data_IF_326990824146
#
_entry.id   IF_326990824146
#
_cell.length_a   1.000
_cell.length_b   1.000
_cell.length_c   1.000
_cell.angle_alpha   90.00
_cell.angle_beta   90.00
_cell.angle_gamma   90.00
#
_symmetry.space_group_name_H-M   'P 1'
#
loop_
_entity.id
_entity.type
_entity.pdbx_description
1 polymer ?
#
# COMPACT_ATOMS: atom_id res chain seq x y z
N UNK A 1 -2.58 25.06 -7.34
CA UNK A 1 -2.65 23.74 -6.01
C UNK A 1 -1.46 23.15 -6.02
N UNK A 2 -0.55 22.86 -4.83
CA UNK A 2 0.23 21.51 -4.93
C UNK A 2 0.07 20.44 -4.75
N UNK A 3 0.29 19.69 -6.03
CA UNK A 3 0.00 18.20 -5.50
C UNK A 3 1.71 17.24 -5.81
N UNK A 4 3.04 17.60 -5.48
CA UNK A 4 3.86 16.83 -5.53
C UNK A 4 4.39 16.29 -4.26
N UNK A 5 3.59 14.97 -4.11
CA UNK A 5 3.56 13.93 -3.12
C UNK A 5 4.17 12.92 -4.38
N UNK A 6 5.16 12.44 -4.19
CA UNK A 6 5.64 11.28 -4.57
C UNK A 6 6.05 10.28 -3.61
N UNK A 7 4.88 9.08 -4.03
CA UNK A 7 4.79 8.35 -3.01
C UNK A 7 5.10 6.94 -3.43
N UNK A 8 6.37 6.38 -3.49
CA UNK A 8 6.51 5.13 -4.17
C UNK A 8 7.13 4.18 -3.14
N UNK A 9 6.90 2.40 -3.70
CA UNK A 9 6.76 1.59 -2.67
C UNK A 9 7.06 0.56 -2.91
N UNK A 10 8.17 -0.12 -2.89
CA UNK A 10 8.81 -1.43 -3.05
C UNK A 10 8.95 -2.44 -2.22
N UNK A 11 8.56 -3.47 -2.35
CA UNK A 11 8.80 -4.46 -1.45
C UNK A 11 8.61 -6.30 -2.01
N UNK A 12 9.04 -6.88 -1.37
CA UNK A 12 8.63 -8.51 -1.16
C UNK A 12 7.82 -9.04 -0.35
N UNK A 13 6.85 -10.25 -0.61
CA UNK A 13 5.97 -10.74 0.29
C UNK A 13 5.77 -12.20 -0.49
N UNK A 14 6.06 -12.97 0.98
CA UNK A 14 6.03 -13.98 1.05
C UNK A 14 4.42 -14.63 1.92
N UNK A 15 3.33 -14.48 1.74
CA UNK A 15 2.01 -14.55 2.28
C UNK A 15 1.99 -15.92 3.00
N UNK A 16 2.64 -16.37 2.64
CA UNK A 16 2.48 -18.52 2.52
C UNK A 16 3.32 -18.77 3.96
N UNK A 17 4.58 -18.11 3.79
CA UNK A 17 5.41 -17.96 5.12
C UNK A 17 5.19 -16.78 6.24
N UNK A 18 4.37 -16.00 5.28
CA UNK A 18 4.31 -14.54 6.26
C UNK A 18 5.25 -14.19 6.51
N UNK A 19 6.07 -13.69 5.87
CA UNK A 19 6.92 -12.53 5.28
C UNK A 19 6.69 -11.65 4.23
N UNK A 20 7.54 -10.56 4.90
CA UNK A 20 6.94 -9.06 4.09
C UNK A 20 8.09 -8.13 4.32
N UNK A 21 8.84 -7.98 3.18
CA UNK A 21 9.53 -5.97 3.59
C UNK A 21 9.35 -5.47 2.54
N UNK A 22 8.76 -4.38 3.01
CA UNK A 22 8.57 -2.86 2.07
C UNK A 22 9.63 -2.20 2.28
N UNK A 23 9.63 -1.09 1.83
CA UNK A 23 10.46 0.27 1.65
C UNK A 23 9.71 1.16 0.68
N UNK A 24 9.27 2.43 1.55
CA UNK A 24 8.56 3.77 0.96
C UNK A 24 9.60 4.84 0.74
N UNK A 25 9.38 5.32 -0.09
CA UNK A 25 9.32 7.03 0.09
C UNK A 25 8.13 7.71 -0.33
N UNK A 26 8.14 8.57 0.64
CA UNK A 26 7.04 9.54 0.64
C UNK A 26 7.38 11.03 0.63
N UNK A 27 7.72 11.68 -0.54
CA UNK A 27 7.36 13.30 -0.03
C UNK A 27 6.41 14.18 0.06
N UNK A 28 6.12 14.64 1.01
CA UNK A 28 5.32 15.75 1.74
C UNK A 28 5.44 17.13 2.08
N UNK A 29 5.12 18.23 1.33
CA UNK A 29 5.41 19.40 2.00
C UNK A 29 6.67 19.65 1.29
N UNK A 30 7.52 19.22 0.30
CA UNK A 30 8.91 19.39 0.25
C UNK A 30 9.79 18.93 0.50
N UNK A 31 9.27 17.97 1.55
CA UNK A 31 10.61 16.86 2.82
C UNK A 31 9.97 15.35 2.00
N UNK A 32 11.12 14.80 2.15
CA UNK A 32 11.29 13.06 2.27
C UNK A 32 10.89 12.05 3.02
N UNK A 33 11.22 11.61 3.21
CA UNK A 33 10.53 10.77 4.02
C UNK A 33 11.07 9.02 4.05
N UNK A 34 11.26 8.13 4.64
CA UNK A 34 11.09 6.84 4.18
C UNK A 34 10.48 5.93 5.29
N UNK A 35 10.19 5.17 4.96
CA UNK A 35 9.36 3.90 5.60
C UNK A 35 9.88 2.97 4.88
N UNK A 36 10.32 2.01 6.63
CA UNK A 36 10.88 0.47 5.92
C UNK A 36 10.04 -0.37 6.67
N UNK A 37 9.20 -1.39 6.51
CA UNK A 37 8.57 -2.12 7.17
C UNK A 37 8.57 -3.38 6.92
N UNK A 38 8.86 -4.55 7.59
CA UNK A 38 9.45 -5.69 8.10
C UNK A 38 8.38 -6.69 8.72
N UNK A 39 7.93 -7.41 8.31
CA UNK A 39 7.18 -8.44 8.97
C UNK A 39 7.53 -9.92 9.09
N UNK A 40 7.68 -10.93 9.82
CA UNK A 40 8.15 -12.27 10.17
C UNK A 40 7.28 -13.03 10.86
N UNK A 41 6.46 -13.52 10.26
CA UNK A 41 5.47 -14.54 11.59
C UNK A 41 4.30 -13.79 12.35
N UNK A 42 4.38 -13.37 13.52
CA UNK A 42 3.76 -12.62 14.42
C UNK A 42 4.58 -10.95 14.30
N UNK A 43 5.48 -10.84 14.00
CA UNK A 43 6.53 -9.43 14.76
C UNK A 43 6.16 -8.59 13.24
N UNK A 44 6.10 -7.53 13.62
CA UNK A 44 6.23 -6.23 12.76
C UNK A 44 7.32 -4.99 13.63
N UNK A 45 8.06 -5.13 12.22
CA UNK A 45 8.78 -3.94 12.79
C UNK A 45 8.81 -2.77 12.09
N UNK A 46 8.86 -1.46 12.03
CA UNK A 46 8.43 0.12 11.37
C UNK A 46 9.44 0.69 11.60
N UNK A 47 10.39 1.26 10.74
CA UNK A 47 11.35 2.24 11.13
C UNK A 47 10.85 3.44 10.10
N UNK A 48 10.73 4.61 10.72
CA UNK A 48 10.50 6.03 9.65
C UNK A 48 11.49 7.26 9.70
N UNK A 49 12.11 7.62 8.90
CA UNK A 49 13.15 8.98 8.99
C UNK A 49 12.13 9.89 8.26
N UNK A 50 12.61 11.14 8.66
CA UNK A 50 12.23 12.76 8.00
C UNK A 50 10.72 13.09 8.12
N UNK A 51 9.83 12.59 9.06
CA UNK A 51 8.03 12.87 9.25
C UNK A 51 7.93 13.46 10.67
N UNK A 52 8.60 13.50 11.42
CA UNK A 52 8.43 13.68 12.81
C UNK A 52 9.35 13.49 13.95
N UNK A 53 8.91 14.09 15.33
CA UNK A 53 10.02 13.36 16.69
C UNK A 53 10.21 12.65 16.65
N UNK A 54 9.48 11.44 16.46
CA UNK A 54 9.45 9.89 16.39
C UNK A 54 10.36 9.65 15.34
N UNK A 55 11.31 10.26 14.33
CA UNK A 55 12.13 9.65 13.27
C UNK A 55 13.12 9.45 14.43
N UNK A 56 12.98 8.09 15.36
CA UNK A 56 14.47 8.12 16.25
C UNK A 56 15.37 7.12 15.02
N UNK A 57 16.18 6.77 15.04
CA UNK A 57 17.02 6.10 14.34
C UNK A 57 16.53 4.53 13.75
N UNK A 58 15.65 4.10 15.06
CA UNK A 58 15.51 2.80 15.83
C UNK A 58 14.57 2.31 14.87
N UNK A 59 13.69 1.19 15.15
CA UNK A 59 13.18 0.41 14.62
C UNK A 59 12.34 -0.20 15.63
N UNK A 60 10.77 0.48 15.34
CA UNK A 60 9.63 0.29 16.49
C UNK A 60 8.72 -1.27 16.09
N UNK A 61 9.10 -2.01 17.16
CA UNK A 61 8.21 -3.29 16.98
C UNK A 61 6.71 -3.31 17.68
N UNK A 62 5.88 -4.21 17.28
CA UNK A 62 4.82 -4.32 17.73
C UNK A 62 4.10 -5.64 17.16
N UNK A 63 3.38 -6.00 17.16
CA UNK A 63 2.81 -7.42 17.09
C UNK A 63 1.71 -7.59 15.85
N UNK A 64 1.17 -8.52 14.54
CA UNK A 64 0.60 -8.46 14.16
C UNK A 64 -1.06 -8.34 14.17
N UNK A 65 -1.43 -8.77 15.48
CA UNK A 65 -2.55 -8.68 15.63
C UNK A 65 -2.86 -7.64 16.14
N UNK A 66 -2.06 -6.45 16.40
CA UNK A 66 -2.15 -4.64 17.24
C UNK A 66 -2.00 -4.13 15.71
N UNK A 67 -1.90 -4.39 14.82
CA UNK A 67 -1.48 -3.81 13.27
C UNK A 67 -2.66 -4.30 12.47
N UNK A 68 -3.27 -4.72 13.02
CA UNK A 68 -4.29 -5.58 11.59
C UNK A 68 -5.55 -4.43 10.96
N UNK A 69 -5.99 -4.46 9.85
CA UNK A 69 -6.64 -3.75 9.17
C UNK A 69 -5.99 -2.46 9.29
N UNK A 70 -4.89 -2.03 9.44
CA UNK A 70 -3.72 -0.37 9.31
C UNK A 70 -3.33 -0.80 7.90
N UNK A 71 -3.07 0.34 7.84
CA UNK A 71 -2.01 0.59 6.44
C UNK A 71 -0.19 -0.44 6.70
N UNK A 72 -0.49 -0.92 7.92
CA UNK A 72 0.94 -1.60 8.47
C UNK A 72 0.73 -3.07 8.48
N UNK A 73 -0.69 -3.93 7.87
CA UNK A 73 -0.96 -5.42 8.03
C UNK A 73 -0.60 -5.48 6.67
N UNK A 74 0.86 -5.60 6.15
CA UNK A 74 1.52 -6.16 5.05
C UNK A 74 1.60 -7.46 4.81
N UNK A 75 1.76 -7.96 5.66
CA UNK A 75 1.94 -9.44 5.74
C UNK A 75 0.52 -10.03 5.95
N UNK A 76 -0.88 -10.00 5.77
CA UNK A 76 -1.71 -10.65 5.58
C UNK A 76 -2.29 -11.30 4.99
N UNK A 77 -2.11 -12.52 4.92
CA UNK A 77 -2.07 -13.63 3.67
C UNK A 77 -3.75 -13.11 2.97
N UNK A 78 -4.87 -13.14 3.56
CA UNK A 78 -6.05 -12.40 3.12
C UNK A 78 -6.24 -11.15 2.09
N UNK A 79 -5.01 -9.79 2.63
CA UNK A 79 -4.81 -9.24 1.58
C UNK A 79 -3.89 -8.20 1.69
N UNK A 80 -2.89 -9.13 1.11
CA UNK A 80 -1.42 -8.46 0.93
C UNK A 80 -1.22 -7.70 0.20
N UNK A 81 -0.75 -6.63 1.14
CA UNK A 81 -0.81 -4.95 0.90
C UNK A 81 -1.84 -4.46 0.35
N UNK A 82 -3.08 -4.86 0.93
CA UNK A 82 -4.23 -3.80 0.80
C UNK A 82 -4.76 -4.27 -0.81
N UNK A 83 -4.22 -4.84 -1.39
CA UNK A 83 -4.92 -5.32 -3.04
C UNK A 83 -6.46 -5.94 -3.26
N UNK A 84 -7.11 -6.36 -2.08
CA UNK A 84 -8.15 -6.91 -2.38
C UNK A 84 -9.14 -6.14 -1.92
N UNK A 85 -8.88 -4.84 -1.02
CA UNK A 85 -9.36 -3.40 -1.45
C UNK A 85 -10.09 -2.73 -2.76
N UNK A 86 -9.00 -2.87 -3.39
CA UNK A 86 -8.66 -2.36 -4.72
C UNK A 86 -9.24 -3.15 -5.94
N UNK A 87 -9.59 -4.51 -5.43
CA UNK A 87 -10.18 -5.53 -5.84
C UNK A 87 -11.92 -5.30 -5.93
N UNK A 88 -12.21 -5.44 -5.04
CA UNK A 88 -13.37 -5.21 -4.11
C UNK A 88 -14.34 -3.57 -4.41
N UNK A 89 -13.42 -2.86 -5.16
CA UNK A 89 -13.90 -1.64 -5.66
C UNK A 89 -13.97 -1.48 -7.04
N UNK A 90 -13.44 -2.71 -7.80
CA UNK A 90 -14.00 -2.56 -9.21
C UNK A 90 -15.64 -2.79 -9.39
N UNK A 91 -16.19 -1.74 -10.68
CA UNK A 91 -17.58 -1.73 -10.51
C UNK A 91 -17.68 -2.63 -12.22
N UNK A 92 -16.72 -1.89 -12.92
CA UNK A 92 -17.05 -2.88 -14.34
C UNK A 92 -15.59 -2.84 -14.82
N UNK A 93 -15.41 -4.51 -15.34
CA UNK A 93 -14.36 -4.56 -16.07
C UNK A 93 -14.39 -5.10 -17.62
N UNK A 94 -13.39 -4.82 -18.38
CA UNK A 94 -13.70 -5.68 -20.05
C UNK A 94 -11.89 -5.66 -20.11
N UNK A 95 -12.17 -7.10 -20.90
CA UNK A 95 -10.47 -7.40 -21.58
C UNK A 95 -10.13 -6.66 -22.97
N UNK A 96 -9.04 -6.03 -22.72
CA UNK A 96 -8.70 -5.43 -23.65
C UNK A 96 -7.52 -6.11 -24.12
N UNK A 97 -7.64 -7.04 -24.95
CA UNK A 97 -7.02 -7.98 -26.16
C UNK A 97 -6.74 -9.28 -24.78
N UNK A 98 -5.28 -10.18 -25.13
CA UNK A 98 -5.28 -11.20 -24.75
C UNK A 98 -4.69 -11.03 -22.98
N UNK A 99 -4.11 -10.18 -22.84
CA UNK A 99 -3.86 -9.97 -21.29
C UNK A 99 -4.07 -8.85 -20.86
N UNK A 100 -4.47 -7.81 -21.54
CA UNK A 100 -5.12 -6.47 -20.80
C UNK A 100 -6.65 -6.62 -20.26
N UNK A 101 -6.71 -5.68 -19.76
CA UNK A 101 -7.94 -5.55 -19.01
C UNK A 101 -7.86 -3.99 -18.56
N UNK A 102 -8.81 -3.16 -18.71
CA UNK A 102 -9.77 -1.94 -18.68
C UNK A 102 -10.92 -2.03 -17.73
N UNK A 103 -11.20 -0.97 -16.86
CA UNK A 103 -12.32 -1.08 -16.14
C UNK A 103 -12.81 0.29 -15.12
N UNK A 104 -13.64 0.62 -14.27
CA UNK A 104 -13.60 1.35 -13.54
C UNK A 104 -13.53 0.97 -12.18
N UNK A 105 -12.93 1.57 -11.14
CA UNK A 105 -13.06 1.33 -9.81
C UNK A 105 -14.13 2.77 -8.69
N UNK A 106 -14.37 2.20 -8.14
CA UNK A 106 -15.49 3.03 -7.10
C UNK A 106 -14.29 3.29 -5.68
N UNK A 107 -13.38 4.06 -5.80
CA UNK A 107 -13.06 4.39 -4.61
C UNK A 107 -13.84 5.33 -3.48
N UNK A 108 -14.93 5.43 -3.93
CA UNK A 108 -15.83 5.61 -2.12
C UNK A 108 -15.96 4.14 -1.84
N UNK A 109 -15.92 2.99 -2.06
CA UNK A 109 -16.05 1.75 -1.75
C UNK A 109 -15.08 1.46 -1.04
N UNK A 110 -13.65 2.13 -1.10
CA UNK A 110 -12.52 1.51 -0.15
C UNK A 110 -12.34 1.35 1.26
N UNK A 111 -12.29 0.43 2.00
CA UNK A 111 -12.36 0.65 3.79
C UNK A 111 -11.31 2.11 3.65
N UNK A 112 -10.51 2.38 2.88
CA UNK A 112 -9.84 3.96 3.42
C UNK A 112 -10.32 4.84 2.86
N UNK A 113 -11.42 4.75 2.68
CA UNK A 113 -12.30 6.23 2.12
C UNK A 113 -12.77 7.06 3.08
N UNK A 114 -12.05 8.00 3.19
CA UNK A 114 -12.73 9.50 3.94
C UNK A 114 -14.45 8.95 4.34
N UNK A 115 -15.18 8.63 5.78
CA UNK A 115 -16.47 8.75 5.19
C UNK A 115 -17.36 9.95 5.18
N UNK A 116 -16.42 11.08 5.11
CA UNK A 116 -16.88 12.16 5.09
C UNK A 116 -16.89 12.96 3.86
N UNK A 117 -16.59 11.97 2.31
CA UNK A 117 -16.58 12.16 1.45
C UNK A 117 -17.90 12.39 0.61
N UNK A 118 -18.07 13.38 0.29
CA UNK A 118 -19.18 13.57 -0.02
C UNK A 118 -19.19 15.16 -1.47
N UNK A 119 -20.73 14.74 -2.57
CA UNK A 119 -20.69 15.69 -2.97
C UNK A 119 -19.84 15.51 -4.42
N UNK A 120 -19.22 16.56 -5.30
CA UNK A 120 -18.62 16.81 -6.78
C UNK A 120 -17.29 16.03 -6.23
N UNK A 121 -16.48 15.33 -5.31
CA UNK A 121 -15.36 14.56 -4.85
C UNK A 121 -15.92 13.17 -4.69
N UNK A 122 -16.90 12.61 -4.07
CA UNK A 122 -17.55 11.44 -4.17
C UNK A 122 -17.98 11.14 -5.49
N UNK A 123 -18.55 12.08 -6.09
CA UNK A 123 -18.83 11.69 -8.22
C UNK A 123 -17.39 11.53 -8.90
N UNK A 124 -16.33 12.04 -8.40
CA UNK A 124 -15.58 12.37 -9.18
C UNK A 124 -14.77 10.85 -9.11
N UNK A 125 -14.77 10.25 -7.69
CA UNK A 125 -14.08 8.70 -7.44
C UNK A 125 -14.89 8.10 -7.22
N UNK A 126 -16.19 7.55 -7.95
CA UNK A 126 -17.13 6.49 -8.35
C UNK A 126 -16.91 5.79 -9.23
N UNK A 127 -15.92 6.76 -10.26
CA UNK A 127 -15.58 5.71 -11.80
C UNK A 127 -14.33 6.28 -11.87
N UNK A 128 -12.85 5.49 -11.22
CA UNK A 128 -11.98 5.88 -11.54
C UNK A 128 -11.50 5.28 -12.89
N UNK A 129 -11.03 5.53 -13.68
CA UNK A 129 -10.51 4.35 -14.79
C UNK A 129 -9.13 3.86 -14.72
N UNK A 130 -9.25 2.63 -14.88
CA UNK A 130 -8.35 1.71 -15.02
C UNK A 130 -7.62 0.90 -15.59
N UNK A 131 -6.02 0.80 -16.30
CA UNK A 131 -6.04 -1.00 -17.05
C UNK A 131 -5.04 -1.72 -16.05
N UNK A 132 -5.10 -2.59 -16.52
CA UNK A 132 -4.05 -3.81 -16.11
C UNK A 132 -3.49 -4.97 -16.82
N UNK A 133 -2.97 -5.30 -16.59
CA UNK A 133 -2.28 -6.79 -17.52
C UNK A 133 -2.13 -8.28 -16.96
N UNK A 134 -2.08 -9.21 -17.17
CA UNK A 134 -1.57 -9.75 -16.35
C UNK A 134 0.17 -10.74 -17.15
N UNK A 135 0.44 -11.61 -16.70
CA UNK A 135 1.72 -12.02 -16.84
C UNK A 135 0.97 -13.58 -17.42
N UNK A 136 2.21 -14.45 -18.02
CA UNK A 136 1.86 -15.65 -18.76
C UNK A 136 1.33 -16.74 -18.09
N UNK A 137 1.24 -16.80 -16.90
CA UNK A 137 0.59 -17.96 -16.00
C UNK A 137 -1.11 -17.00 -15.64
N UNK A 138 -1.15 -16.12 -15.87
CA UNK A 138 -2.45 -15.01 -15.76
C UNK A 138 -2.38 -14.64 -14.30
N UNK A 139 -1.45 -14.59 -13.96
CA UNK A 139 -1.13 -13.26 -12.53
C UNK A 139 -1.55 -12.05 -12.67
N UNK A 140 -1.78 -10.97 -12.52
CA UNK A 140 -1.47 -9.27 -12.36
C UNK A 140 -0.29 -9.21 -12.15
N UNK A 141 -0.10 -8.66 -13.51
CA UNK A 141 1.60 -8.14 -13.90
C UNK A 141 1.15 -7.02 -13.53
N UNK A 142 0.67 -5.93 -13.93
CA UNK A 142 0.50 -4.74 -13.98
C UNK A 142 -0.56 -3.92 -13.70
N UNK A 143 -0.72 -2.67 -12.90
CA UNK A 143 -2.13 -1.99 -12.69
C UNK A 143 -1.76 -0.34 -12.67
N UNK A 144 -2.41 0.01 -13.72
CA UNK A 144 -2.76 1.89 -13.33
C UNK A 144 -3.91 2.02 -13.44
N UNK A 145 -4.42 3.08 -12.07
CA UNK A 145 -5.43 4.23 -12.00
C UNK A 145 -5.27 5.36 -12.70
N UNK A 146 -5.71 6.08 -12.93
CA UNK A 146 -5.93 7.24 -13.74
C UNK A 146 -6.70 8.42 -12.75
N UNK A 147 -6.12 8.87 -11.64
CA UNK A 147 -6.54 9.86 -10.97
C UNK A 147 -6.92 11.58 -11.55
N UNK A 148 -6.93 11.59 -12.62
CA UNK A 148 -6.93 12.85 -13.35
C UNK A 148 -8.47 13.59 -13.37
N UNK A 149 -9.46 12.66 -12.62
CA UNK A 149 -10.50 13.60 -12.40
C UNK A 149 -10.57 14.60 -11.09
N UNK A 150 -9.53 13.68 -10.31
CA UNK A 150 -9.06 14.20 -9.26
C UNK A 150 -8.10 15.51 -9.26
N UNK A 151 -7.13 15.68 -9.72
CA UNK A 151 -5.75 16.12 -9.94
C UNK A 151 -5.32 15.84 -11.65
N UNK A 152 -5.14 16.64 -12.49
CA UNK A 152 -4.48 16.54 -13.71
C UNK A 152 -3.03 15.75 -13.97
N UNK A 153 -2.83 14.82 -14.51
CA UNK A 153 -1.68 14.44 -14.76
C UNK A 153 -1.58 13.32 -13.30
N UNK A 154 -2.02 13.14 -12.57
CA UNK A 154 -1.72 12.23 -11.55
C UNK A 154 -2.26 10.42 -11.79
N UNK A 155 -1.50 9.66 -11.49
CA UNK A 155 -1.64 8.31 -11.54
C UNK A 155 -1.13 7.52 -10.68
N UNK A 156 -1.62 6.68 -9.81
CA UNK A 156 -1.27 5.57 -9.27
C UNK A 156 -0.83 4.20 -10.19
N UNK A 157 0.24 3.72 -9.84
CA UNK A 157 0.19 2.25 -10.48
C UNK A 157 0.86 1.70 -9.49
N UNK A 158 1.04 -0.28 -9.83
CA UNK A 158 2.09 -0.94 -9.57
C UNK A 158 2.14 -2.16 -10.03
N UNK A 159 3.46 -2.77 -10.00
CA UNK A 159 3.34 -3.86 -10.75
C UNK A 159 4.08 -5.29 -9.99
N UNK A 160 4.10 -6.26 -10.33
CA UNK A 160 4.07 -7.27 -9.62
C UNK A 160 5.18 -8.84 -10.53
N UNK A 161 5.46 -9.66 -9.52
CA UNK A 161 6.76 -10.39 -10.03
C UNK A 161 6.41 -11.30 -8.98
N UNK A 162 6.53 -12.51 -9.85
CA UNK A 162 6.25 -13.95 -8.73
C UNK A 162 7.15 -14.72 -9.34
N UNK A 163 7.54 -15.66 -8.13
CA UNK A 163 8.19 -17.22 -7.60
C UNK A 163 9.34 -16.59 -7.39
N UNK A 164 10.09 -15.24 -6.62
CA UNK A 164 10.78 -14.95 -6.37
C UNK A 164 11.32 -15.39 -4.83
N UNK A 165 12.16 -15.96 -4.20
CA UNK A 165 11.70 -16.22 -2.99
C UNK A 165 12.10 -14.85 -2.30
N UNK A 166 11.65 -14.92 -0.95
CA UNK A 166 11.52 -13.56 0.24
C UNK A 166 12.03 -14.17 1.62
N UNK A 167 13.16 -13.29 1.40
CA UNK A 167 14.10 -13.43 2.59
C UNK A 167 14.21 -11.97 3.33
N UNK A 168 13.83 -12.58 4.73
CA UNK A 168 13.35 -11.01 5.62
C UNK A 168 14.37 -11.45 6.59
N UNK A 169 15.37 -10.49 7.67
CA UNK A 169 15.61 -10.78 8.66
C UNK A 169 15.05 -9.55 9.60
N UNK A 170 15.11 -9.65 10.82
CA UNK A 170 14.52 -9.09 11.76
C UNK A 170 15.94 -8.21 12.01
N UNK A 171 15.37 -6.96 12.23
CA UNK A 171 15.93 -5.98 13.00
C UNK A 171 17.27 -6.16 14.54
N UNK A 172 18.47 -5.60 14.07
CA UNK A 172 18.80 -6.01 15.75
C UNK A 172 18.44 -5.95 16.59
N UNK A 173 18.42 -6.54 17.88
CA UNK A 173 17.89 -6.32 19.12
C UNK A 173 18.09 -4.50 20.05
N UNK A 174 19.02 -4.56 19.92
CA UNK A 174 19.80 -3.28 20.33
C UNK A 174 19.02 -1.71 19.32
N UNK A 175 18.67 -1.91 17.92
CA UNK A 175 18.20 -1.06 17.73
C UNK A 175 16.35 -0.86 17.51
N UNK A 176 16.12 -1.46 18.20
CA UNK A 176 14.70 -2.12 18.19
C UNK A 176 13.75 -1.71 20.08
N UNK A 177 12.56 -0.65 19.83
CA UNK A 177 12.13 -0.16 20.15
C UNK A 177 10.90 0.08 20.17
N UNK A 178 9.43 -0.81 21.54
CA UNK A 178 8.47 -0.95 21.23
C UNK A 178 7.71 0.31 20.18
N UNK A 179 6.89 0.20 19.78
CA UNK A 179 5.87 1.00 18.78
C UNK A 179 4.95 2.03 19.67
N UNK A 180 5.30 3.07 19.77
CA UNK A 180 4.41 4.26 20.00
C UNK A 180 3.11 3.74 19.93
N UNK A 181 2.21 4.12 20.84
CA UNK A 181 0.83 3.43 20.89
C UNK A 181 -0.20 4.76 19.80
N UNK A 182 0.62 5.86 19.56
CA UNK A 182 -0.08 6.88 18.39
C UNK A 182 -0.06 6.06 17.27
N UNK A 183 0.48 5.01 16.76
CA UNK A 183 0.75 4.68 15.61
C UNK A 183 0.23 3.24 15.51
N UNK A 184 -0.28 2.55 16.38
CA UNK A 184 -0.84 2.02 16.47
C UNK A 184 -2.84 1.86 15.99
N UNK A 185 -3.36 1.22 15.44
CA UNK A 185 -5.08 1.47 15.35
C UNK A 185 -6.08 1.57 16.45
N UNK A 186 -6.86 2.47 16.65
CA UNK A 186 -7.92 2.65 17.46
C UNK A 186 -7.32 3.43 18.86
N UNK A 187 -6.11 3.96 18.54
CA UNK A 187 -5.62 5.01 19.56
C UNK A 187 -6.14 6.39 20.02
#
# INVERSE_FOLDING_TARGET
MSLPGQFSVTGSMDPANRRAEVEGLMTMSGKNSDIHLIAIGDDVWLKMSGMTKLSNSKWMHTTADRVTGSTFDIANPKNPGGIMNLINAVVQVEHSGATGFRGLLDMTKSPSADPNMTGAVAEKLSAVPFTATTDTDGNLAGIRIDMSAFAPGVTMSATYQYGRPVEVTAPPASDVMPMPTELLPGS
#
